data_IF_872657668584
#
_entry.id   IF_872657668584
#
_cell.length_a   1.000
_cell.length_b   1.000
_cell.length_c   1.000
_cell.angle_alpha   90.00
_cell.angle_beta   90.00
_cell.angle_gamma   90.00
#
_symmetry.space_group_name_H-M   'P 1'
#
loop_
_entity.id
_entity.type
_entity.pdbx_description
1 polymer ?
#
# COMPACT_ATOMS: atom_id res chain seq x y z
N UNK A 1 -45.33 21.96 24.00
CA UNK A 1 -44.37 22.64 23.08
C UNK A 1 -43.51 22.39 23.06
N UNK A 2 -43.32 21.88 21.15
CA UNK A 2 -42.31 21.63 20.16
C UNK A 2 -41.06 23.00 19.95
N UNK A 3 -40.03 22.91 19.91
CA UNK A 3 -38.97 23.55 19.46
C UNK A 3 -37.92 22.80 18.43
N UNK A 4 -37.70 22.75 17.45
CA UNK A 4 -36.64 22.54 16.49
C UNK A 4 -35.54 23.32 16.45
N UNK A 5 -34.64 23.38 15.89
CA UNK A 5 -33.44 23.76 15.07
C UNK A 5 -32.27 23.28 15.04
N UNK A 6 -31.62 22.65 13.83
CA UNK A 6 -30.52 22.50 13.34
C UNK A 6 -29.36 22.53 13.59
N UNK A 7 -28.53 21.67 13.46
CA UNK A 7 -28.23 21.60 11.72
C UNK A 7 -26.71 21.84 11.29
N UNK A 8 -25.49 20.56 11.49
CA UNK A 8 -24.11 21.00 11.56
C UNK A 8 -23.43 19.99 10.62
N UNK A 9 -23.89 19.66 9.77
CA UNK A 9 -22.70 19.06 8.67
C UNK A 9 -21.69 18.21 9.19
N UNK A 10 -22.11 16.65 8.88
CA UNK A 10 -21.17 15.98 8.59
C UNK A 10 -20.59 15.94 7.42
N UNK A 11 -19.30 16.67 7.09
CA UNK A 11 -18.53 16.95 5.72
C UNK A 11 -17.30 16.27 5.60
N UNK A 12 -16.54 15.42 6.42
CA UNK A 12 -15.35 14.85 5.88
C UNK A 12 -15.07 13.48 6.43
N UNK A 13 -15.58 13.07 6.18
CA UNK A 13 -14.95 11.36 6.27
C UNK A 13 -15.01 10.85 4.52
N UNK A 14 -16.40 11.50 4.05
CA UNK A 14 -16.12 10.98 2.44
C UNK A 14 -14.50 10.43 1.52
N UNK A 15 -13.56 11.50 2.11
CA UNK A 15 -12.65 11.07 1.00
C UNK A 15 -11.64 9.89 1.53
N UNK A 16 -11.36 10.21 2.72
CA UNK A 16 -10.61 8.67 3.14
C UNK A 16 -10.93 7.31 3.19
N UNK A 17 -12.74 7.11 3.44
CA UNK A 17 -13.57 6.31 3.39
C UNK A 17 -13.57 6.09 1.66
N UNK A 18 -14.08 6.98 0.75
CA UNK A 18 -13.88 6.70 -0.57
C UNK A 18 -12.66 5.89 -0.98
N UNK A 19 -11.26 6.47 -0.38
CA UNK A 19 -10.34 5.89 -0.95
C UNK A 19 -10.50 4.61 -0.35
N UNK A 20 -10.71 4.18 0.45
CA UNK A 20 -10.54 2.91 1.58
C UNK A 20 -11.55 1.98 0.54
N UNK A 21 -12.44 2.49 0.56
CA UNK A 21 -13.86 1.90 0.12
C UNK A 21 -13.56 1.46 -1.51
N UNK A 22 -13.23 2.20 -1.93
CA UNK A 22 -12.26 2.48 -3.88
C UNK A 22 -11.14 1.27 -3.35
N UNK A 23 -10.12 1.21 -2.55
CA UNK A 23 -9.24 -0.11 -2.71
C UNK A 23 -9.66 -1.65 -2.33
N UNK A 24 -11.14 -1.17 -1.52
CA UNK A 24 -11.76 -2.92 -1.09
C UNK A 24 -12.72 -2.85 -2.36
N UNK A 25 -12.83 -1.85 -2.81
CA UNK A 25 -13.73 -2.58 -4.47
C UNK A 25 -13.13 -2.98 -5.45
N UNK A 26 -11.94 -2.31 -5.89
CA UNK A 26 -10.81 -2.80 -6.55
C UNK A 26 -10.26 -4.30 -6.07
N UNK A 27 -10.20 -4.39 -4.72
CA UNK A 27 -9.97 -5.65 -4.51
C UNK A 27 -10.80 -7.03 -4.24
N UNK A 28 -12.18 -6.49 -4.37
CA UNK A 28 -13.29 -7.51 -3.99
C UNK A 28 -14.42 -7.64 -5.35
N UNK A 29 -14.10 -6.29 -6.25
CA UNK A 29 -14.08 -6.27 -8.01
C UNK A 29 -13.60 -7.01 -8.43
N UNK A 30 -13.63 -8.17 -8.66
CA UNK A 30 -13.09 -8.66 -9.85
C UNK A 30 -13.32 -7.99 -11.14
N UNK A 31 -12.20 -7.44 -11.95
CA UNK A 31 -12.84 -6.75 -12.75
C UNK A 31 -13.84 -6.04 -13.56
N UNK A 32 -14.48 -4.99 -12.85
CA UNK A 32 -15.61 -4.15 -13.17
C UNK A 32 -15.39 -3.38 -14.22
N UNK A 33 -15.73 -3.60 -15.97
CA UNK A 33 -15.40 -2.89 -16.83
C UNK A 33 -15.26 -1.34 -17.04
N UNK A 34 -13.87 -1.06 -17.46
CA UNK A 34 -13.47 -0.38 -18.61
C UNK A 34 -13.61 -0.42 -19.55
N UNK A 35 -14.89 -0.44 -20.63
CA UNK A 35 -14.53 -1.00 -21.82
C UNK A 35 -13.61 0.17 -22.72
N UNK A 36 -12.68 -0.44 -22.75
CA UNK A 36 -11.33 -0.06 -23.62
C UNK A 36 -11.62 -1.08 -24.78
N UNK A 37 -11.80 -0.73 -26.11
CA UNK A 37 -11.87 -1.25 -26.88
C UNK A 37 -10.23 -1.56 -27.36
N UNK A 38 -9.79 -3.44 -27.02
CA UNK A 38 -8.67 -3.73 -26.88
C UNK A 38 -7.83 -3.38 -28.06
N UNK A 39 -8.60 -3.45 -29.35
CA UNK A 39 -7.84 -2.68 -30.64
C UNK A 39 -7.25 -1.63 -30.57
N UNK A 40 -7.58 -0.58 -29.98
CA UNK A 40 -7.77 0.83 -30.38
C UNK A 40 -6.36 1.51 -29.40
N UNK A 41 -5.95 0.92 -28.09
CA UNK A 41 -5.04 0.97 -27.10
C UNK A 41 -4.26 -0.51 -26.71
N UNK A 42 -3.19 -1.08 -27.33
CA UNK A 42 -2.40 -2.31 -27.09
C UNK A 42 -1.35 -2.06 -25.65
N UNK A 43 -1.04 -0.54 -25.69
CA UNK A 43 -0.22 -0.54 -25.09
C UNK A 43 -0.75 -0.30 -23.18
N UNK A 44 -2.42 -0.38 -22.68
CA UNK A 44 -2.87 -0.58 -22.06
C UNK A 44 -2.63 -2.02 -21.27
N UNK A 45 -2.27 -2.79 -22.02
CA UNK A 45 -1.34 -4.76 -21.47
C UNK A 45 -0.15 -4.70 -21.54
N UNK A 46 0.53 -3.77 -21.37
CA UNK A 46 2.07 -3.24 -21.41
C UNK A 46 2.16 -2.63 -19.79
N UNK A 47 1.28 -1.79 -19.52
CA UNK A 47 1.18 -1.06 -18.60
C UNK A 47 1.29 -1.66 -17.26
N UNK A 48 2.60 -1.78 -16.51
CA UNK A 48 3.18 -2.27 -15.53
C UNK A 48 1.79 -1.67 -14.04
N UNK A 49 1.69 -2.98 -13.68
CA UNK A 49 0.95 -2.49 -12.75
C UNK A 49 1.63 -1.87 -11.02
N UNK A 50 1.12 -0.95 -10.89
CA UNK A 50 1.54 0.24 -9.96
C UNK A 50 0.69 -0.03 -8.75
N UNK A 51 1.31 0.04 -7.05
CA UNK A 51 0.55 -0.11 -5.79
C UNK A 51 1.18 0.95 -5.61
N UNK A 52 0.83 2.04 -5.56
CA UNK A 52 1.25 2.95 -4.14
C UNK A 52 0.80 3.18 -2.70
N UNK A 53 1.71 3.34 -2.37
CA UNK A 53 1.72 2.74 -1.21
C UNK A 53 1.88 4.86 -0.33
N UNK A 54 1.03 5.45 -0.04
CA UNK A 54 0.87 7.04 0.90
C UNK A 54 0.24 6.72 2.22
N UNK A 55 2.12 6.59 3.12
CA UNK A 55 1.62 6.51 4.69
C UNK A 55 0.82 7.45 5.37
N UNK A 56 1.55 8.90 5.01
CA UNK A 56 0.54 10.05 5.41
C UNK A 56 -0.82 9.86 4.80
N UNK A 57 -1.22 9.61 3.43
CA UNK A 57 -2.82 9.77 3.57
C UNK A 57 -3.50 8.46 4.38
N UNK A 58 -3.13 7.57 5.00
CA UNK A 58 -3.59 6.85 5.58
C UNK A 58 -3.80 7.11 7.47
N UNK A 59 -2.66 8.23 7.39
CA UNK A 59 -3.10 8.55 9.12
C UNK A 59 -4.23 9.18 9.30
N UNK A 60 -4.99 9.07 10.53
CA UNK A 60 -6.34 9.87 11.02
C UNK A 60 -6.67 11.08 11.24
N UNK A 61 -6.98 11.67 11.77
CA UNK A 61 -6.87 12.63 12.50
C UNK A 61 -6.96 12.64 13.69
N UNK A 62 -6.04 13.32 14.32
CA UNK A 62 -6.30 13.31 15.84
C UNK A 62 -7.30 12.81 16.67
N UNK A 63 -7.36 12.43 18.15
CA UNK A 63 -8.88 12.42 18.53
C UNK A 63 -9.20 13.75 18.93
N UNK A 64 -8.69 14.48 19.27
CA UNK A 64 -9.34 16.05 19.56
C UNK A 64 -9.65 16.81 18.23
N UNK A 65 -9.58 16.12 17.25
CA UNK A 65 -9.95 16.53 15.90
C UNK A 65 -9.44 17.96 15.29
N UNK A 66 -8.17 17.88 16.19
CA UNK A 66 -7.18 18.98 15.85
C UNK A 66 -6.01 18.62 14.89
N UNK A 67 -6.52 18.63 13.71
CA UNK A 67 -4.93 18.49 12.76
C UNK A 67 -4.80 16.90 12.77
N UNK A 68 -3.87 16.24 12.06
CA UNK A 68 -3.30 15.06 11.52
C UNK A 68 -2.52 13.96 12.36
N UNK A 69 -3.04 13.22 12.66
CA UNK A 69 -1.98 12.22 13.52
C UNK A 69 0.03 11.99 12.31
N UNK A 70 0.87 12.45 13.16
CA UNK A 70 2.08 12.50 11.64
C UNK A 70 2.69 11.01 12.13
N UNK A 71 3.30 10.89 11.12
CA UNK A 71 4.45 9.60 11.34
C UNK A 71 5.26 10.13 12.38
N UNK A 72 5.68 9.10 13.29
CA UNK A 72 6.78 8.88 14.31
C UNK A 72 8.38 8.46 13.18
N UNK A 73 9.29 9.12 13.18
CA UNK A 73 10.86 8.24 12.90
C UNK A 73 10.75 6.98 13.83
N UNK A 74 11.02 6.03 13.41
CA UNK A 74 11.14 4.91 14.29
C UNK A 74 12.00 4.90 15.04
N UNK A 75 13.71 5.64 14.93
CA UNK A 75 14.67 5.92 15.45
C UNK A 75 14.60 6.71 16.34
N UNK A 76 14.12 8.18 16.76
CA UNK A 76 14.15 8.76 17.47
C UNK A 76 12.41 9.04 18.30
N UNK A 77 11.50 8.14 17.91
CA UNK A 77 10.31 7.80 18.63
C UNK A 77 9.43 9.18 18.71
N UNK A 78 10.00 10.48 19.28
CA UNK A 78 9.42 11.78 19.06
C UNK A 78 8.94 12.80 17.95
N UNK A 79 10.04 12.43 17.15
CA UNK A 79 10.07 13.56 15.73
C UNK A 79 9.16 13.36 14.73
N UNK A 80 8.20 14.16 14.13
CA UNK A 80 7.70 13.41 13.07
C UNK A 80 7.94 13.52 12.03
N UNK A 81 7.55 12.52 11.10
CA UNK A 81 8.20 12.70 9.79
C UNK A 81 7.56 13.08 8.46
N UNK A 82 8.63 14.29 7.73
CA UNK A 82 7.90 15.40 7.00
C UNK A 82 7.50 14.03 5.39
N UNK A 83 6.88 14.42 4.72
CA UNK A 83 6.22 14.05 3.09
C UNK A 83 7.64 15.07 2.12
N UNK A 84 8.47 14.75 1.82
CA UNK A 84 8.99 15.33 0.26
C UNK A 84 8.77 14.70 -0.86
N UNK A 85 9.14 13.57 -1.42
CA UNK A 85 9.42 13.45 -2.89
C UNK A 85 9.20 12.28 -2.76
N UNK A 86 9.04 11.63 -4.17
CA UNK A 86 9.46 10.28 -4.16
C UNK A 86 10.11 10.01 -4.20
N UNK A 87 11.07 8.38 -4.14
CA UNK A 87 12.09 8.38 -3.92
C UNK A 87 13.11 8.27 -4.79
N UNK A 88 13.77 9.22 -4.98
CA UNK A 88 14.65 9.44 -6.61
C UNK A 88 15.29 8.50 -6.79
N UNK A 89 16.42 7.39 -5.67
CA UNK A 89 17.12 6.44 -5.82
C UNK A 89 16.31 5.49 -6.09
N UNK A 90 15.15 4.75 -5.06
CA UNK A 90 14.61 4.07 -4.86
C UNK A 90 13.54 3.81 -6.52
N UNK A 91 14.37 3.07 -7.26
CA UNK A 91 13.25 2.63 -8.74
C UNK A 91 12.03 1.80 -8.50
N UNK A 92 10.76 1.62 -7.90
CA UNK A 92 9.75 1.03 -7.73
C UNK A 92 10.38 -0.44 -8.08
N UNK A 93 9.96 -0.89 -6.43
CA UNK A 93 10.03 -2.30 -6.03
C UNK A 93 9.66 -3.38 -6.66
N UNK A 94 9.66 -4.31 -7.56
CA UNK A 94 8.86 -5.27 -7.95
C UNK A 94 8.78 -6.14 -6.67
N UNK A 95 7.15 -6.37 -6.82
CA UNK A 95 6.80 -7.52 -6.14
C UNK A 95 6.18 -8.60 -6.81
N UNK A 96 6.43 -9.71 -6.80
CA UNK A 96 6.09 -11.17 -7.09
C UNK A 96 4.46 -11.80 -7.10
N UNK A 97 4.08 -11.61 -7.64
CA UNK A 97 2.35 -12.27 -6.97
C UNK A 97 2.19 -13.42 -7.90
N UNK A 98 0.78 -13.97 -7.69
CA UNK A 98 0.80 -15.13 -7.77
C UNK A 98 0.67 -15.49 -9.35
N UNK A 99 -0.37 -14.57 -10.09
CA UNK A 99 -0.11 -14.39 -11.63
C UNK A 99 0.77 -13.35 -12.30
N UNK A 100 1.07 -12.29 -11.76
CA UNK A 100 1.93 -11.31 -12.63
C UNK A 100 2.79 -10.93 -11.52
N UNK A 101 3.53 -9.96 -11.63
CA UNK A 101 4.40 -8.75 -10.81
C UNK A 101 3.35 -7.45 -10.94
N UNK A 102 3.71 -6.72 -9.29
CA UNK A 102 3.42 -5.31 -9.86
C UNK A 102 4.68 -4.98 -8.99
N UNK A 103 4.25 -3.21 -8.85
CA UNK A 103 5.40 -2.66 -8.58
C UNK A 103 4.94 -1.48 -7.37
N UNK A 104 5.92 -1.73 -6.07
CA UNK A 104 5.34 -0.72 -5.14
C UNK A 104 6.19 0.22 -4.95
N UNK A 105 5.93 1.87 -4.85
CA UNK A 105 5.50 3.02 -5.27
C UNK A 105 5.65 3.53 -3.55
N UNK A 106 6.24 4.38 -2.84
CA UNK A 106 6.04 5.37 -2.23
C UNK A 106 7.10 6.31 -2.12
N UNK A 107 7.03 7.04 -0.42
CA UNK A 107 7.75 8.49 -0.68
C UNK A 107 8.72 8.40 0.03
N UNK A 108 9.87 9.44 -0.04
CA UNK A 108 10.70 9.59 1.40
C UNK A 108 10.05 10.27 2.17
N UNK A 109 10.42 9.95 3.20
CA UNK A 109 9.89 10.09 4.80
C UNK A 109 10.95 10.71 5.51
N UNK A 110 12.07 11.88 5.62
CA UNK A 110 12.90 12.17 6.41
C UNK A 110 12.76 12.42 7.68
N UNK A 111 13.14 12.06 8.88
CA UNK A 111 12.85 13.02 10.05
C UNK A 111 13.52 14.73 10.22
N UNK A 112 12.07 14.95 10.89
CA UNK A 112 12.78 16.57 10.58
C UNK A 112 13.51 17.00 11.45
N UNK A 113 13.92 16.05 12.48
CA UNK A 113 15.04 16.44 13.34
C UNK A 113 16.23 16.75 13.05
N UNK A 114 16.93 17.22 12.92
CA UNK A 114 18.75 18.18 12.29
C UNK A 114 19.46 16.60 13.10
N UNK A 115 19.13 16.52 14.28
CA UNK A 115 19.79 15.25 15.02
C UNK A 115 20.08 14.24 14.54
N UNK A 116 18.74 13.60 13.58
CA UNK A 116 18.40 12.00 12.76
C UNK A 116 19.07 12.14 11.43
N UNK A 117 18.50 13.09 10.80
CA UNK A 117 19.03 13.23 9.53
C UNK A 117 18.77 11.86 8.42
N UNK A 118 17.92 10.98 9.25
CA UNK A 118 17.71 9.98 8.40
C UNK A 118 16.22 9.91 8.09
N UNK A 119 16.91 9.41 6.57
CA UNK A 119 15.42 9.35 5.46
C UNK A 119 14.75 7.98 5.61
N UNK A 120 13.41 7.90 5.62
CA UNK A 120 12.51 6.18 5.87
C UNK A 120 12.00 6.15 4.27
N UNK A 121 11.77 5.26 3.45
CA UNK A 121 10.67 4.68 2.75
C UNK A 121 9.46 4.68 3.15
N UNK A 122 8.26 5.04 2.75
CA UNK A 122 7.03 4.55 3.07
C UNK A 122 6.81 3.61 3.74
N UNK A 123 7.28 2.40 3.44
CA UNK A 123 6.96 0.99 3.24
C UNK A 123 7.79 0.77 4.25
N UNK A 124 8.54 1.31 4.83
CA UNK A 124 9.66 0.93 6.10
C UNK A 124 9.02 -0.22 7.37
N UNK A 125 9.02 -1.22 7.93
CA UNK A 125 8.29 -1.53 8.24
C UNK A 125 8.30 -0.87 9.82
N UNK A 126 9.09 -0.04 10.10
CA UNK A 126 9.04 0.68 11.69
C UNK A 126 8.07 1.85 11.20
N UNK A 127 7.87 2.40 10.12
CA UNK A 127 6.28 3.28 9.82
C UNK A 127 4.86 2.38 9.90
N UNK A 128 5.29 1.14 8.88
CA UNK A 128 3.81 -0.22 9.16
C UNK A 128 3.39 0.05 10.35
N UNK A 129 4.26 -0.42 11.31
CA UNK A 129 3.76 -1.23 12.67
C UNK A 129 2.88 0.08 13.52
N UNK A 130 3.31 1.53 13.14
CA UNK A 130 2.77 2.66 13.76
C UNK A 130 1.13 2.78 13.08
N UNK A 131 0.79 2.11 12.33
CA UNK A 131 -0.97 2.19 11.68
C UNK A 131 -1.83 1.09 12.79
N UNK A 132 -3.15 1.15 12.69
CA UNK A 132 -3.37 0.37 12.93
C UNK A 132 -3.65 -1.46 12.14
N UNK A 133 -4.45 -2.03 12.97
CA UNK A 133 -4.07 -3.31 12.60
C UNK A 133 -4.96 -3.48 11.06
N UNK A 134 -6.09 -2.97 10.97
CA UNK A 134 -6.51 -3.20 9.30
C UNK A 134 -5.72 -2.35 8.20
N UNK A 135 -5.19 -1.22 8.49
CA UNK A 135 -4.12 -0.88 7.71
C UNK A 135 -2.89 -1.47 7.43
N UNK A 136 -2.11 -1.95 8.32
CA UNK A 136 -0.99 -3.12 8.53
C UNK A 136 -1.61 -3.95 7.59
N UNK A 137 -2.69 -4.60 7.76
CA UNK A 137 -3.16 -5.53 6.66
C UNK A 137 -3.12 -5.12 5.60
N UNK A 138 -3.70 -4.44 5.26
CA UNK A 138 -4.20 -4.02 3.70
C UNK A 138 -2.76 -3.46 2.81
N UNK A 139 -1.42 -3.87 3.59
CA UNK A 139 -0.35 -3.87 2.93
C UNK A 139 -0.55 -5.01 2.16
N UNK A 140 0.33 -4.47 0.28
CA UNK A 140 -0.18 -5.71 0.15
C UNK A 140 0.99 -7.20 -0.12
N UNK A 141 2.44 -6.52 0.61
CA UNK A 141 3.34 -7.14 0.11
C UNK A 141 4.55 -7.48 1.44
N UNK A 142 4.68 -8.48 1.02
CA UNK A 142 5.98 -9.06 2.00
C UNK A 142 8.02 -8.17 1.77
N UNK A 143 8.42 -7.12 2.10
CA UNK A 143 9.56 -6.70 1.02
C UNK A 143 10.49 -7.80 1.90
N UNK A 144 11.51 -7.52 0.97
CA UNK A 144 12.85 -7.89 1.04
C UNK A 144 13.90 -6.69 0.88
N UNK A 145 15.61 -7.04 0.91
CA UNK A 145 16.02 -5.69 1.02
C UNK A 145 16.09 -5.58 -0.55
N UNK A 146 15.73 -6.37 -2.07
CA UNK A 146 15.50 -5.46 -3.23
C UNK A 146 14.54 -5.90 -4.08
N UNK A 147 13.77 -6.90 -3.19
CA UNK A 147 12.10 -6.92 -4.36
C UNK A 147 11.22 -7.08 -2.92
N UNK A 148 10.04 -7.41 -3.38
CA UNK A 148 9.45 -8.41 -2.38
C UNK A 148 8.55 -9.49 -3.12
N UNK A 149 7.26 -10.55 -2.10
CA UNK A 149 6.18 -11.00 -2.81
C UNK A 149 5.02 -10.44 -1.75
N UNK A 150 3.94 -10.89 -2.91
CA UNK A 150 2.81 -10.52 -2.55
C UNK A 150 2.32 -10.94 -1.38
N UNK A 151 1.35 -10.94 -0.74
CA UNK A 151 0.84 -11.20 0.57
C UNK A 151 0.09 -12.66 0.26
N UNK A 152 -0.54 -12.77 -0.54
CA UNK A 152 -1.15 -13.56 -1.54
C UNK A 152 -0.36 -14.49 -2.18
N UNK A 153 0.60 -14.41 -2.39
CA UNK A 153 1.63 -15.51 -3.08
C UNK A 153 2.46 -16.05 -1.95
N UNK A 154 2.65 -14.87 -0.34
CA UNK A 154 3.01 -16.26 0.67
C UNK A 154 2.33 -16.66 1.26
N UNK A 155 0.88 -16.75 1.18
CA UNK A 155 -0.11 -16.87 1.79
C UNK A 155 -0.33 -18.39 0.58
N UNK A 156 -0.48 -18.37 -0.06
CA UNK A 156 -0.14 -19.34 -0.94
C UNK A 156 1.30 -21.03 -1.06
N UNK A 157 1.90 -19.81 -0.78
CA UNK A 157 3.30 -20.64 -0.28
C UNK A 157 3.13 -21.74 0.92
N UNK A 158 2.42 -21.54 2.12
CA UNK A 158 2.03 -22.33 3.40
C UNK A 158 1.89 -23.82 2.66
N UNK A 159 0.39 -24.11 2.36
CA UNK A 159 0.00 -24.85 1.92
C UNK A 159 0.58 -25.98 0.98
N UNK A 160 1.28 -24.69 -0.34
CA UNK A 160 2.38 -25.50 -1.32
C UNK A 160 3.32 -26.08 -0.53
N UNK A 161 3.81 -25.84 0.42
CA UNK A 161 5.25 -26.34 1.20
C UNK A 161 4.63 -27.65 2.11
N UNK A 162 3.42 -27.69 2.95
CA UNK A 162 2.77 -28.50 3.58
C UNK A 162 3.30 -29.53 2.87
N UNK A 163 2.37 -29.87 1.38
CA UNK A 163 2.21 -30.72 0.40
C UNK A 163 3.63 -31.02 -0.34
N UNK A 164 4.45 -30.43 0.23
CA UNK A 164 5.96 -31.52 -0.60
C UNK A 164 6.31 -30.43 -1.38
N UNK A 165 5.48 -29.63 -1.86
CA UNK A 165 6.28 -28.39 -3.30
C UNK A 165 6.95 -27.69 -2.75
N UNK A 166 8.38 -28.39 -3.34
CA UNK A 166 9.86 -27.31 -2.68
C UNK A 166 9.71 -25.90 -3.41
N UNK A 167 10.76 -24.87 -2.71
CA UNK A 167 10.48 -23.67 -3.56
C UNK A 167 11.07 -23.30 -5.22
N UNK A 168 12.24 -24.41 -5.17
CA UNK A 168 12.43 -24.67 -6.63
C UNK A 168 11.25 -24.86 -7.96
N UNK A 169 10.55 -25.59 -7.35
CA UNK A 169 9.34 -26.25 -8.15
C UNK A 169 8.20 -25.22 -7.94
N UNK A 170 8.04 -24.49 -7.26
CA UNK A 170 7.19 -23.53 -7.04
C UNK A 170 7.50 -22.17 -8.12
N UNK A 171 8.89 -21.83 -7.98
CA UNK A 171 9.59 -21.07 -8.62
C UNK A 171 9.15 -21.04 -10.32
N UNK A 172 9.32 -22.48 -10.68
CA UNK A 172 8.75 -23.32 -11.85
C UNK A 172 7.39 -22.51 -12.37
N UNK A 173 6.65 -22.96 -11.74
CA UNK A 173 5.17 -23.08 -11.53
C UNK A 173 4.93 -21.47 -11.56
N UNK A 174 5.07 -20.87 -10.76
CA UNK A 174 5.23 -19.35 -10.80
C UNK A 174 5.31 -18.55 -12.50
N UNK A 175 6.38 -18.96 -13.08
CA UNK A 175 7.17 -18.77 -14.22
C UNK A 175 6.50 -18.93 -14.98
N UNK A 176 5.68 -20.28 -15.27
CA UNK A 176 4.71 -20.53 -16.49
C UNK A 176 3.67 -19.81 -15.92
N UNK A 177 2.59 -19.60 -14.84
CA UNK A 177 1.65 -18.54 -15.14
C UNK A 177 2.18 -17.38 -15.12
N UNK A 178 3.12 -16.39 -14.99
CA UNK A 178 3.40 -15.47 -15.42
C UNK A 178 3.42 -14.95 -16.99
N UNK A 179 3.57 -16.53 -17.80
CA UNK A 179 3.99 -16.39 -19.26
C UNK A 179 2.23 -16.62 -20.13
N UNK A 180 1.63 -17.08 -18.84
CA UNK A 180 0.15 -17.67 -19.81
C UNK A 180 -0.78 -16.71 -19.98
#
# INVERSE_FOLDING_TARGET
>A
MVDKVAGGSILEDSHTDKYLTSIQNRLKGGYEGFDYDIRTKPDLFYRPRVFIWLPDLLTGKKPNGLGKVHLKCPECKTANLERKEFVKKAKARRIIDQFDCFYLMSMNCPCVTEACKKTFSGYDQGLIKQFNVGQQRAFPAILTHKSGISKELSNTMRPLFQHGIGPHRLIKIIRIMHTQ
#
